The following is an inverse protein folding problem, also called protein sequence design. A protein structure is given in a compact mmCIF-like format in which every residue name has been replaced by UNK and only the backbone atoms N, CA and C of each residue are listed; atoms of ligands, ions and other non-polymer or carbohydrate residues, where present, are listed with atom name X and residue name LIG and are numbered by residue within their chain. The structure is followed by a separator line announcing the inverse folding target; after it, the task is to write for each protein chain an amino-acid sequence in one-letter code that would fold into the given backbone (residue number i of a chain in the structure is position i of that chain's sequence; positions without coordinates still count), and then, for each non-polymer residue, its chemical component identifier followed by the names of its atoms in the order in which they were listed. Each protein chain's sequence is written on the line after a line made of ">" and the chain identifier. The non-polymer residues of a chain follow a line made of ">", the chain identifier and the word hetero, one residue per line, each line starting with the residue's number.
data_IF_478868828325
#
_entry.id   IF_478868828325
#
_cell.length_a   1.000
_cell.length_b   1.000
_cell.length_c   1.000
_cell.angle_alpha   90.00
_cell.angle_beta   90.00
_cell.angle_gamma   90.00
#
_symmetry.space_group_name_H-M   'P 1'
#
loop_
_entity.id
_entity.type
_entity.pdbx_description
1 polymer ?
#
# COMPACT_ATOMS: atom_id res chain seq x y z
N UNK A 1 -3.22 11.16 9.58
CA UNK A 1 -3.30 9.86 9.79
C UNK A 1 -1.94 9.37 10.85
N UNK A 2 -2.19 9.02 11.53
CA UNK A 2 -1.59 8.56 12.54
C UNK A 2 -1.03 7.08 12.41
N UNK A 3 0.02 7.13 11.37
CA UNK A 3 0.28 5.27 11.66
C UNK A 3 1.41 5.16 12.67
N UNK A 4 0.95 4.21 13.72
CA UNK A 4 2.04 3.73 14.93
C UNK A 4 3.23 3.39 13.60
N UNK A 5 4.20 3.88 14.25
CA UNK A 5 5.68 3.52 13.09
C UNK A 5 5.80 2.09 13.26
N UNK A 6 6.11 1.28 12.27
CA UNK A 6 6.42 0.03 12.29
C UNK A 6 8.04 0.37 11.83
N UNK A 7 8.74 -0.11 12.62
CA UNK A 7 10.01 0.06 12.27
C UNK A 7 10.34 -1.60 12.51
N UNK A 8 10.00 -2.85 11.28
CA UNK A 8 10.67 -3.27 11.15
C UNK A 8 11.68 -3.48 10.42
N UNK A 9 12.83 -4.07 11.05
CA UNK A 9 14.41 -4.29 10.22
C UNK A 9 13.68 -5.29 9.22
N UNK A 10 14.07 -5.16 8.18
CA UNK A 10 13.57 -6.75 7.41
C UNK A 10 15.52 -6.45 6.60
N UNK A 11 15.71 -7.86 6.85
CA UNK A 11 17.10 -7.91 6.13
C UNK A 11 16.98 -8.83 5.64
N UNK A 12 15.88 -9.17 4.93
CA UNK A 12 15.66 -10.24 4.05
C UNK A 12 13.89 -9.85 3.14
N UNK A 13 13.86 -9.89 1.50
CA UNK A 13 12.44 -10.06 1.12
C UNK A 13 11.98 -11.03 1.59
N UNK A 14 10.87 -10.95 2.36
CA UNK A 14 9.80 -12.17 2.80
C UNK A 14 8.49 -11.36 3.04
N UNK A 15 8.01 -12.85 3.57
CA UNK A 15 6.23 -12.47 4.04
C UNK A 15 6.14 -11.92 5.33
N UNK A 16 5.77 -10.90 6.01
CA UNK A 16 6.02 -10.66 7.40
C UNK A 16 4.46 -10.49 7.82
N UNK A 17 4.13 -10.95 8.81
CA UNK A 17 2.69 -11.18 9.30
C UNK A 17 2.79 -9.66 10.14
N UNK A 18 2.17 -8.56 10.22
CA UNK A 18 1.99 -7.17 10.83
C UNK A 18 0.45 -7.17 11.56
N UNK A 19 0.53 -6.57 12.25
CA UNK A 19 -0.28 -6.37 13.57
C UNK A 19 -0.72 -5.03 12.61
N UNK A 20 -1.75 -4.16 12.15
CA UNK A 20 -2.30 -2.77 11.83
C UNK A 20 -2.97 -2.60 12.84
N UNK A 21 -2.47 -0.62 13.31
CA UNK A 21 -4.09 -0.76 13.92
C UNK A 21 -4.59 0.68 13.48
N UNK A 22 -5.65 0.53 12.61
CA UNK A 22 -6.85 2.01 11.91
C UNK A 22 -7.55 2.39 12.66
N UNK A 23 -7.75 3.52 12.97
CA UNK A 23 -8.70 4.31 13.80
C UNK A 23 -8.79 3.20 15.22
N UNK A 24 -8.79 2.73 15.55
CA UNK A 24 -9.08 1.76 16.68
C UNK A 24 -9.23 0.80 16.61
N UNK A 25 -8.98 0.10 14.48
CA UNK A 25 -9.01 -1.40 14.60
C UNK A 25 -7.61 -2.13 14.52
N UNK A 26 -7.58 -3.44 15.06
CA UNK A 26 -6.44 -4.13 15.09
C UNK A 26 -6.80 -4.95 13.67
N UNK A 27 -5.78 -4.53 12.66
CA UNK A 27 -5.83 -5.87 11.74
C UNK A 27 -4.92 -6.63 11.60
N UNK A 28 -4.93 -8.31 11.42
CA UNK A 28 -4.03 -8.67 11.42
C UNK A 28 -3.57 -9.33 9.83
N UNK A 29 -2.73 -9.04 9.26
CA UNK A 29 -2.66 -9.65 8.25
C UNK A 29 -0.93 -9.88 7.91
N UNK A 30 -0.73 -10.50 6.55
CA UNK A 30 0.25 -11.19 5.78
C UNK A 30 0.77 -9.41 4.99
N UNK A 31 2.10 -8.79 4.99
CA UNK A 31 2.77 -8.01 4.27
C UNK A 31 4.04 -8.78 3.45
N UNK A 32 4.05 -7.97 2.27
CA UNK A 32 5.26 -8.41 1.92
C UNK A 32 6.89 -7.44 2.40
N UNK A 33 7.84 -7.84 3.13
CA UNK A 33 8.57 -7.14 3.43
C UNK A 33 9.63 -6.46 2.08
N UNK A 34 10.17 -5.41 1.86
CA UNK A 34 10.75 -5.52 0.59
C UNK A 34 12.50 -4.89 0.69
N UNK A 35 13.14 -5.56 0.97
CA UNK A 35 14.87 -4.76 1.17
C UNK A 35 14.65 -3.66 0.46
N UNK A 36 15.02 -2.51 1.55
CA UNK A 36 15.46 -0.90 0.21
C UNK A 36 14.27 -0.02 -0.01
N UNK A 37 12.72 -0.86 0.85
CA UNK A 37 11.75 0.29 0.25
C UNK A 37 11.80 1.12 1.74
N UNK A 38 12.89 1.80 2.30
CA UNK A 38 13.31 2.38 3.37
C UNK A 38 12.56 3.82 3.02
N UNK A 39 11.75 4.22 3.53
CA UNK A 39 10.30 5.71 3.28
C UNK A 39 9.65 5.49 2.25
N UNK A 40 9.47 4.48 2.06
CA UNK A 40 8.27 4.37 0.91
C UNK A 40 7.25 3.87 1.54
N UNK A 41 5.98 4.84 1.49
CA UNK A 41 4.67 4.53 1.76
C UNK A 41 4.05 3.05 1.66
N UNK A 42 3.80 2.60 2.32
CA UNK A 42 3.46 0.70 2.22
C UNK A 42 1.97 1.02 1.26
N UNK A 43 2.18 -0.01 0.40
CA UNK A 43 1.02 0.25 -0.61
C UNK A 43 0.32 -1.47 -0.10
N UNK A 44 -0.90 -1.13 0.18
CA UNK A 44 -2.02 -1.88 0.91
C UNK A 44 -3.03 -2.20 -0.43
N UNK A 45 -2.11 -3.63 -0.20
CA UNK A 45 -3.02 -4.59 -1.15
C UNK A 45 -4.88 -5.04 -1.20
N UNK A 46 -5.53 -5.42 -2.29
CA UNK A 46 -7.01 -5.62 -2.17
C UNK A 46 -7.37 -6.79 -0.71
N UNK A 47 -6.39 -7.53 -0.83
CA UNK A 47 -6.63 -8.18 0.37
C UNK A 47 -6.76 -8.01 1.86
N UNK A 48 -5.74 -6.85 1.94
CA UNK A 48 -5.86 -5.97 2.92
C UNK A 48 -7.24 -5.31 3.28
N UNK A 49 -7.59 -4.51 2.20
CA UNK A 49 -8.40 -3.82 2.09
C UNK A 49 -10.23 -4.54 2.45
N UNK A 50 -10.22 -5.95 1.90
CA UNK A 50 -11.37 -6.84 2.09
C UNK A 50 -10.68 -7.10 3.88
N UNK A 51 -9.78 -7.35 3.84
CA UNK A 51 -9.95 -7.92 5.48
C UNK A 51 -9.54 -6.99 6.60
N UNK A 52 -9.61 -5.33 6.19
CA UNK A 52 -10.01 -4.15 6.92
C UNK A 52 -12.01 -3.83 6.66
N UNK A 53 -12.17 -4.67 5.87
CA UNK A 53 -13.38 -3.88 5.38
C UNK A 53 -13.60 -2.63 4.90
N UNK A 54 -12.16 -1.74 4.20
CA UNK A 54 -12.17 -0.41 3.85
C UNK A 54 -13.00 -0.68 2.89
N UNK A 55 -13.88 0.61 2.20
CA UNK A 55 -14.73 0.80 0.83
C UNK A 55 -14.06 2.62 0.43
N UNK A 56 -13.80 2.35 -0.61
CA UNK A 56 -12.83 3.88 -1.26
C UNK A 56 -14.08 4.49 -2.05
N UNK A 57 -14.35 5.08 -2.06
CA UNK A 57 -15.22 6.33 -2.48
C UNK A 57 -14.11 7.43 -3.23
N UNK A 58 -13.48 6.96 -4.42
CA UNK A 58 -12.59 7.88 -5.47
C UNK A 58 -13.31 9.19 -5.97
N UNK A 59 -14.70 9.24 -5.50
CA UNK A 59 -15.57 10.53 -6.64
C UNK A 59 -15.25 11.42 -5.25
N UNK A 60 -15.88 10.99 -4.10
CA UNK A 60 -15.56 11.75 -3.46
C UNK A 60 -13.99 12.21 -2.62
N UNK A 61 -13.12 10.95 -3.29
CA UNK A 61 -11.81 10.86 -2.53
C UNK A 61 -11.83 10.84 -1.20
N UNK A 62 -12.68 9.93 -0.60
CA UNK A 62 -12.92 9.45 1.04
C UNK A 62 -12.97 7.78 0.98
N UNK A 63 -12.37 7.61 2.15
CA UNK A 63 -12.74 6.11 2.14
C UNK A 63 -13.83 5.41 3.67
N UNK A 64 -14.03 4.84 4.19
CA UNK A 64 -15.10 4.29 5.18
C UNK A 64 -14.88 3.02 5.57
N UNK A 65 -15.17 2.27 6.50
CA UNK A 65 -15.37 1.08 6.85
C UNK A 65 -16.72 0.46 6.56
N UNK A 66 -17.42 -0.78 5.66
CA UNK A 66 -18.21 -1.37 5.45
C UNK A 66 -19.17 -1.12 7.01
N UNK A 67 -19.16 -1.58 7.87
CA UNK A 67 -19.82 -1.87 9.02
C UNK A 67 -20.15 -0.48 9.97
N UNK A 68 -19.43 0.72 9.47
CA UNK A 68 -19.26 2.20 9.40
C UNK A 68 -19.80 3.30 8.46
N UNK A 69 -20.32 3.38 7.09
CA UNK A 69 -20.19 4.11 6.23
C UNK A 69 -20.49 5.60 6.48
N UNK A 70 -21.12 5.89 7.54
CA UNK A 70 -21.23 7.17 7.99
C UNK A 70 -19.95 7.93 8.28
N UNK A 71 -19.11 7.12 9.19
CA UNK A 71 -17.63 7.92 9.75
C UNK A 71 -16.67 7.18 8.41
N UNK A 72 -16.59 9.11 7.29
CA UNK A 72 -15.49 8.72 6.59
C UNK A 72 -14.61 9.38 6.43
N UNK A 73 -13.31 8.92 6.31
CA UNK A 73 -11.93 9.47 6.04
C UNK A 73 -11.41 10.23 4.66
N UNK A 74 -10.89 11.27 4.92
CA UNK A 74 -10.57 12.16 3.49
C UNK A 74 -9.34 11.51 3.02
N UNK A 75 -9.28 10.98 1.72
CA UNK A 75 -7.65 11.04 0.93
C UNK A 75 -6.65 12.25 1.66
N UNK A 76 -5.65 12.00 1.67
CA UNK A 76 -4.55 13.05 1.92
C UNK A 76 -4.70 13.95 0.20
N UNK A 77 -4.51 15.30 0.85
CA UNK A 77 -4.53 16.40 -0.15
C UNK A 77 -3.44 16.23 -0.62
N UNK A 78 -3.40 16.21 -2.02
CA UNK A 78 -2.02 16.30 -2.97
C UNK A 78 -0.86 17.40 -2.53
N UNK A 79 -0.47 16.99 -2.22
CA UNK A 79 0.90 18.41 -1.73
C UNK A 79 1.70 17.98 -2.95
N UNK A 80 1.36 19.42 -3.64
CA UNK A 80 2.07 19.68 -4.88
C UNK A 80 3.30 19.56 -4.28
N UNK A 81 4.26 18.80 -5.72
CA UNK A 81 5.52 18.67 -4.95
C UNK A 81 6.09 19.75 -5.27
N UNK A 82 6.34 20.62 -5.27
CA UNK A 82 7.55 21.73 -5.34
C UNK A 82 8.24 21.79 -4.12
N UNK A 83 8.06 21.26 -3.50
CA UNK A 83 9.74 20.88 -2.20
C UNK A 83 10.63 19.70 -2.15
N UNK A 84 10.25 18.89 -3.06
CA UNK A 84 10.75 17.31 -3.07
C UNK A 84 11.88 17.65 -3.58
N UNK A 85 12.31 18.83 -4.71
CA UNK A 85 13.17 19.28 -5.69
C UNK A 85 14.80 19.39 -4.55
N UNK A 86 14.19 19.51 -2.87
CA UNK A 86 15.25 19.59 -2.09
C UNK A 86 15.63 18.60 -1.21
N UNK A 87 15.57 17.40 -1.73
CA UNK A 87 15.84 16.05 -0.89
C UNK A 87 16.65 14.83 -1.65
N UNK A 88 17.37 15.15 -2.59
CA UNK A 88 18.15 14.44 -3.01
C UNK A 88 17.73 13.41 -4.41
N UNK A 89 18.63 13.45 -5.32
CA UNK A 89 18.71 12.61 -6.42
C UNK A 89 18.20 11.02 -6.19
N UNK A 90 16.89 11.30 -6.86
CA UNK A 90 15.67 9.90 -7.18
C UNK A 90 16.50 9.54 -8.43
N UNK A 91 17.58 8.18 -8.06
CA UNK A 91 17.46 7.55 -9.61
C UNK A 91 15.64 7.08 -9.43
N UNK A 92 15.65 7.11 -10.42
CA UNK A 92 14.10 6.86 -11.27
C UNK A 92 14.09 5.07 -11.08
N UNK A 93 13.75 4.64 -10.06
CA UNK A 93 13.62 3.37 -10.26
C UNK A 93 12.27 2.92 -10.99
N UNK A 94 12.58 3.14 -12.32
CA UNK A 94 11.13 2.42 -13.39
C UNK A 94 10.82 1.06 -13.17
N UNK A 95 10.20 0.68 -12.22
CA UNK A 95 9.90 -0.72 -11.74
C UNK A 95 9.01 -1.15 -13.07
N UNK A 96 8.82 -1.18 -14.08
CA UNK A 96 8.45 -1.32 -15.44
C UNK A 96 7.28 -2.90 -14.91
N UNK A 97 6.45 -3.64 -14.22
CA UNK A 97 5.54 -4.40 -14.40
C UNK A 97 5.52 -5.10 -15.35
N UNK A 98 6.23 -5.98 -16.05
CA UNK A 98 6.20 -6.79 -17.40
C UNK A 98 4.90 -7.45 -16.96
N UNK A 99 4.00 -7.43 -18.23
CA UNK A 99 2.60 -7.67 -18.68
C UNK A 99 3.10 -8.96 -19.07
N UNK A 100 3.65 -9.76 -18.61
CA UNK A 100 4.09 -11.37 -19.35
C UNK A 100 2.74 -12.13 -19.33
N UNK A 101 1.84 -11.77 -18.83
CA UNK A 101 0.47 -12.33 -19.09
C UNK A 101 -0.62 -12.18 -20.54
N UNK A 102 0.27 -12.86 -21.57
CA UNK A 102 -0.28 -13.65 -22.75
C UNK A 102 0.60 -14.72 -23.55
N UNK A 103 1.44 -15.07 -22.40
CA UNK A 103 2.15 -16.12 -23.20
C UNK A 103 0.95 -17.61 -23.40
N UNK A 104 0.28 -17.39 -24.62
CA UNK A 104 -0.50 -18.72 -25.10
C UNK A 104 0.51 -19.86 -25.08
N UNK A 105 0.36 -20.99 -24.17
CA UNK A 105 1.33 -21.90 -24.30
C UNK A 105 1.09 -22.74 -25.73
N UNK A 106 1.20 -23.07 -26.93
CA UNK A 106 1.05 -24.04 -27.47
C UNK A 106 1.04 -25.33 -27.22
N UNK A 107 -0.07 -26.00 -27.70
CA UNK A 107 0.14 -27.57 -27.49
C UNK A 107 1.30 -28.47 -28.34
N UNK A 108 2.59 -28.80 -27.91
CA UNK A 108 2.74 -29.22 -28.63
C UNK A 108 2.21 -30.58 -29.34
N UNK A 109 2.62 -31.27 -30.76
CA UNK A 109 1.68 -32.18 -31.36
C UNK A 109 3.01 -33.31 -31.54
#
# INVERSE_FOLDING_TARGET
>A
MSFSEFEVEVYTTGIVIATSVIEGRVIHTRLIALLYAKGNPTLLGVDFLQRAGILLNLKLRNWFFSDSPHRTYDFVKEVIIQEIQSRSNLEENTCFLHDDEDKCLKPEH
#
